data_IF_621276878183
#
_entry.id   IF_621276878183
#
_cell.length_a   1.000
_cell.length_b   1.000
_cell.length_c   1.000
_cell.angle_alpha   90.00
_cell.angle_beta   90.00
_cell.angle_gamma   90.00
#
_symmetry.space_group_name_H-M   'P 1'
#
loop_
_entity.id
_entity.type
_entity.pdbx_description
1 polymer ?
#
# COMPACT_ATOMS: atom_id res chain seq x y z
N UNK A 1 4.12 0.35 72.27
CA UNK A 1 3.41 0.19 73.75
C UNK A 1 2.20 0.03 73.32
N UNK A 2 1.70 -1.15 73.03
CA UNK A 2 0.09 -1.68 73.72
C UNK A 2 -1.15 -0.92 73.25
N UNK A 3 -1.99 -1.61 72.64
CA UNK A 3 -2.93 -2.89 73.17
C UNK A 3 -3.74 -3.44 72.15
N UNK A 4 -3.88 -4.64 71.52
CA UNK A 4 -4.46 -5.29 71.85
C UNK A 4 -6.45 -5.43 71.99
N UNK A 5 -7.00 -5.91 71.31
CA UNK A 5 -8.37 -6.82 71.21
C UNK A 5 -9.72 -6.23 72.02
N UNK A 6 -10.72 -6.97 71.88
CA UNK A 6 -11.19 -7.87 70.91
C UNK A 6 -12.85 -7.99 70.69
N UNK A 7 -13.58 -8.52 69.84
CA UNK A 7 -15.24 -8.44 69.33
C UNK A 7 -16.19 -9.04 70.95
N UNK A 8 -17.47 -8.85 70.53
CA UNK A 8 -17.94 -10.01 70.46
C UNK A 8 -19.25 -10.33 69.28
N UNK A 9 -19.36 -11.35 68.89
CA UNK A 9 -20.72 -11.80 68.29
C UNK A 9 -22.28 -11.40 68.79
N UNK A 10 -22.90 -11.27 68.27
CA UNK A 10 -24.65 -11.84 68.30
C UNK A 10 -25.25 -11.95 67.21
N UNK A 11 -25.88 -13.12 67.29
CA UNK A 11 -26.67 -13.78 66.47
C UNK A 11 -27.80 -13.35 66.96
N UNK A 12 -29.13 -12.97 65.84
CA UNK A 12 -30.39 -13.16 65.93
C UNK A 12 -30.64 -13.41 64.64
N UNK A 13 -31.33 -15.14 65.15
CA UNK A 13 -32.56 -15.65 63.91
C UNK A 13 -34.06 -15.57 64.20
N UNK A 14 -34.74 -15.01 62.76
CA UNK A 14 -35.87 -14.97 63.22
C UNK A 14 -36.86 -15.36 61.66
N UNK A 15 -36.79 -16.45 61.40
CA UNK A 15 -38.11 -16.73 60.90
C UNK A 15 -38.92 -15.94 59.62
N UNK A 16 -38.87 -17.05 58.45
CA UNK A 16 -40.00 -17.21 57.30
C UNK A 16 -40.99 -16.39 57.22
N UNK A 17 -41.57 -16.17 56.11
CA UNK A 17 -43.02 -15.97 55.25
C UNK A 17 -42.58 -16.68 54.38
N UNK A 18 -43.26 -17.43 53.33
CA UNK A 18 -43.07 -17.57 52.14
C UNK A 18 -44.01 -16.89 50.90
N UNK A 19 -43.31 -16.71 50.19
CA UNK A 19 -44.34 -16.01 49.34
C UNK A 19 -43.72 -16.75 47.76
N UNK A 20 -44.41 -17.49 47.20
CA UNK A 20 -43.74 -18.37 45.71
C UNK A 20 -44.54 -17.58 44.81
N UNK A 21 -43.47 -16.39 44.19
CA UNK A 21 -43.60 -15.64 42.79
C UNK A 21 -43.02 -16.38 41.70
N UNK A 22 -43.72 -17.54 40.69
CA UNK A 22 -43.31 -17.87 39.90
C UNK A 22 -42.58 -17.05 38.77
N UNK A 23 -41.38 -16.51 38.60
CA UNK A 23 -40.74 -15.93 37.75
C UNK A 23 -40.72 -16.93 36.84
N UNK A 24 -41.19 -16.33 35.37
CA UNK A 24 -40.89 -17.11 33.88
C UNK A 24 -39.53 -16.49 33.53
N UNK A 25 -38.55 -17.35 33.58
CA UNK A 25 -37.11 -17.01 33.08
C UNK A 25 -37.76 -16.84 31.47
N UNK A 26 -37.68 -15.62 31.02
CA UNK A 26 -37.71 -15.61 28.96
C UNK A 26 -35.99 -16.35 29.47
N UNK A 27 -35.57 -16.86 28.58
CA UNK A 27 -34.49 -17.60 28.03
C UNK A 27 -34.48 -16.40 26.95
N UNK A 28 -33.83 -16.01 27.04
CA UNK A 28 -33.19 -15.24 25.51
C UNK A 28 -32.22 -16.26 24.87
N UNK A 29 -33.07 -16.66 24.30
CA UNK A 29 -32.10 -17.33 23.42
C UNK A 29 -31.71 -16.36 22.45
N UNK A 30 -30.03 -16.60 22.77
CA UNK A 30 -29.19 -15.95 21.54
C UNK A 30 -29.21 -16.42 19.93
N UNK A 31 -30.03 -15.79 19.57
CA UNK A 31 -29.93 -15.96 18.10
C UNK A 31 -28.35 -16.59 17.50
N UNK A 32 -28.31 -17.83 17.07
CA UNK A 32 -26.99 -18.08 16.20
C UNK A 32 -27.04 -17.08 15.20
N UNK A 33 -25.97 -16.91 14.98
CA UNK A 33 -25.37 -16.13 13.97
C UNK A 33 -25.83 -16.80 12.38
N UNK A 34 -26.99 -16.02 12.09
CA UNK A 34 -27.19 -16.55 10.87
C UNK A 34 -26.08 -16.98 9.69
N UNK A 35 -26.10 -18.43 9.39
CA UNK A 35 -24.92 -18.74 8.18
C UNK A 35 -25.33 -18.38 7.30
N UNK A 36 -25.32 -17.10 6.39
CA UNK A 36 -25.70 -17.15 4.90
C UNK A 36 -24.98 -18.25 4.35
N UNK A 37 -25.47 -18.76 3.51
CA UNK A 37 -25.24 -20.16 2.62
C UNK A 37 -24.22 -19.37 1.80
N UNK A 38 -23.15 -19.84 1.59
CA UNK A 38 -21.59 -19.38 0.49
C UNK A 38 -22.44 -19.09 -0.67
N UNK A 39 -22.09 -17.97 -0.97
CA UNK A 39 -22.68 -17.70 -2.27
C UNK A 39 -22.59 -18.48 -3.28
N UNK A 40 -23.34 -19.40 -5.01
CA UNK A 40 -23.22 -20.05 -5.34
C UNK A 40 -22.16 -19.65 -6.28
N UNK A 41 -20.71 -20.64 -6.38
CA UNK A 41 -19.92 -20.23 -7.80
C UNK A 41 -20.65 -19.66 -8.66
N UNK A 42 -19.86 -18.33 -8.96
CA UNK A 42 -20.11 -17.59 -10.47
C UNK A 42 -19.04 -18.92 -11.59
N UNK A 43 -19.86 -18.50 -13.25
CA UNK A 43 -18.92 -19.46 -14.05
C UNK A 43 -17.74 -19.81 -14.19
N UNK A 44 -17.16 -18.86 -13.68
CA UNK A 44 -15.33 -18.87 -13.32
C UNK A 44 -14.70 -19.14 -11.89
N UNK A 45 -15.67 -20.03 -11.01
CA UNK A 45 -15.41 -19.91 -9.46
C UNK A 45 -15.22 -19.07 -8.83
N UNK A 46 -14.95 -19.11 -7.44
CA UNK A 46 -15.35 -18.47 -6.32
C UNK A 46 -14.10 -17.51 -6.17
N UNK A 47 -14.06 -16.29 -6.91
CA UNK A 47 -13.85 -15.31 -7.32
C UNK A 47 -14.33 -14.34 -6.71
N UNK A 48 -14.68 -13.74 -5.74
CA UNK A 48 -15.62 -12.28 -5.09
C UNK A 48 -14.46 -11.01 -5.50
N UNK A 49 -15.43 -9.88 -5.51
CA UNK A 49 -14.96 -8.93 -5.39
C UNK A 49 -14.53 -8.43 -4.20
N UNK A 50 -13.72 -6.83 -4.08
CA UNK A 50 -12.87 -6.39 -3.31
C UNK A 50 -14.19 -6.31 -1.71
N UNK A 51 -15.42 -6.34 -2.15
CA UNK A 51 -16.77 -5.87 -0.57
C UNK A 51 -16.46 -7.10 0.40
N UNK A 52 -15.62 -7.61 1.11
CA UNK A 52 -15.93 -8.19 2.16
C UNK A 52 -14.71 -7.86 2.99
N UNK A 53 -15.52 -7.19 3.63
CA UNK A 53 -14.26 -6.08 4.90
C UNK A 53 -13.56 -6.76 6.05
N UNK A 54 -13.70 -8.43 5.93
CA UNK A 54 -13.32 -9.11 7.10
C UNK A 54 -11.85 -9.92 7.41
N UNK A 55 -11.51 -9.69 6.58
CA UNK A 55 -9.70 -10.21 6.86
C UNK A 55 -9.28 -9.21 8.08
N UNK A 56 -9.20 -9.75 9.42
CA UNK A 56 -9.02 -9.87 10.50
C UNK A 56 -7.20 -9.64 10.93
N UNK A 57 -6.45 -10.06 9.93
CA UNK A 57 -5.15 -10.13 9.68
C UNK A 57 -4.23 -8.99 10.02
N UNK A 58 -4.69 -8.07 9.20
CA UNK A 58 -3.78 -6.62 8.69
C UNK A 58 -3.17 -6.21 9.86
N UNK A 59 -2.39 -5.45 9.70
CA UNK A 59 -1.47 -4.67 10.97
C UNK A 59 -2.04 -3.53 10.71
N UNK A 60 -2.77 -2.92 12.04
CA UNK A 60 -3.47 -1.86 12.31
C UNK A 60 -2.58 -0.76 12.50
N UNK A 61 -2.57 0.49 12.43
CA UNK A 61 -1.75 1.53 12.38
C UNK A 61 -0.82 1.59 13.87
N UNK A 62 -1.37 1.01 15.26
CA UNK A 62 -1.30 1.35 16.24
C UNK A 62 -0.09 -0.02 16.47
N UNK A 63 -0.23 -0.77 15.91
CA UNK A 63 0.68 -2.04 15.45
C UNK A 63 1.87 -1.78 15.07
N UNK A 64 1.66 -1.06 13.72
CA UNK A 64 2.78 -0.67 12.80
C UNK A 64 3.61 0.34 13.57
N UNK A 65 3.09 0.85 14.33
CA UNK A 65 4.08 2.06 15.35
C UNK A 65 4.67 1.12 16.48
N UNK A 66 4.19 0.08 17.56
CA UNK A 66 4.98 -0.38 18.12
C UNK A 66 5.68 -1.62 17.29
N UNK A 67 5.41 -2.20 16.32
CA UNK A 67 6.96 -2.94 15.50
C UNK A 67 7.52 -1.97 14.98
N UNK A 68 7.34 -1.02 14.41
CA UNK A 68 8.34 -0.08 13.77
C UNK A 68 10.04 0.66 15.15
N UNK A 69 9.01 1.47 16.04
CA UNK A 69 9.73 1.38 17.14
C UNK A 69 10.23 0.25 18.31
N UNK A 70 9.85 -1.37 18.07
CA UNK A 70 10.72 -2.59 18.29
C UNK A 70 11.65 -2.73 17.01
N UNK A 71 11.67 -2.48 16.05
CA UNK A 71 12.87 -2.64 15.07
C UNK A 71 13.98 -1.81 15.25
N UNK A 72 13.49 -0.21 15.69
CA UNK A 72 14.85 0.38 15.76
C UNK A 72 15.35 0.09 16.93
N UNK A 73 14.92 -0.50 17.73
CA UNK A 73 15.62 -0.63 19.04
C UNK A 73 16.60 -1.75 19.41
N UNK A 74 15.84 -3.02 18.10
CA UNK A 74 16.19 -4.22 18.04
C UNK A 74 17.45 -4.43 16.94
N UNK A 75 17.58 -3.42 16.10
CA UNK A 75 18.39 -3.65 15.30
C UNK A 75 19.75 -2.53 15.63
N UNK A 76 19.44 -2.04 16.96
CA UNK A 76 21.12 -0.93 17.46
C UNK A 76 20.72 0.15 16.45
N UNK A 77 19.35 0.96 15.53
CA UNK A 77 19.45 1.91 15.24
C UNK A 77 19.85 1.63 13.60
N UNK A 78 19.99 0.82 13.24
CA UNK A 78 20.43 0.72 11.89
C UNK A 78 19.25 0.51 10.90
N UNK A 79 17.41 0.53 11.57
CA UNK A 79 16.65 0.42 10.95
C UNK A 79 16.13 1.81 11.92
N UNK A 80 16.10 3.08 11.13
CA UNK A 80 15.72 4.52 11.65
C UNK A 80 14.91 5.02 11.49
N UNK A 81 13.72 5.17 12.52
CA UNK A 81 12.35 5.45 12.32
C UNK A 81 12.04 7.11 12.47
N UNK A 82 11.34 7.61 11.58
CA UNK A 82 10.78 8.93 11.75
C UNK A 82 9.30 8.97 11.70
N UNK A 83 8.83 10.39 11.66
CA UNK A 83 7.61 10.76 11.28
C UNK A 83 7.57 11.78 10.30
N UNK A 84 7.22 11.52 9.13
CA UNK A 84 6.95 12.00 7.93
C UNK A 84 5.93 13.08 7.97
N UNK A 85 5.43 13.17 9.05
CA UNK A 85 3.47 13.89 8.50
C UNK A 85 2.55 13.18 9.37
N UNK A 86 1.24 14.00 9.21
CA UNK A 86 0.12 13.07 10.11
C UNK A 86 -1.04 13.26 8.94
N UNK A 87 -1.70 12.25 9.02
CA UNK A 87 -3.15 12.56 8.15
C UNK A 87 -3.88 13.56 9.43
N UNK A 88 -5.28 13.54 8.52
CA UNK A 88 -6.42 14.58 9.00
C UNK A 88 -6.60 13.84 10.25
N UNK A 89 -6.76 13.10 10.56
CA UNK A 89 -7.53 12.83 12.30
C UNK A 89 -5.81 12.18 12.82
N UNK A 90 -4.69 12.47 12.67
CA UNK A 90 -3.44 12.79 13.33
C UNK A 90 -3.48 11.61 13.51
N UNK A 91 -2.97 10.67 12.79
CA UNK A 91 -2.22 9.55 12.78
C UNK A 91 -0.92 9.95 11.99
N UNK A 92 0.09 9.25 12.68
CA UNK A 92 1.47 9.76 12.51
C UNK A 92 1.82 9.21 10.88
N UNK A 93 2.65 9.12 10.17
CA UNK A 93 3.24 9.11 8.69
C UNK A 93 4.42 8.49 9.14
N UNK A 94 5.02 7.38 8.88
CA UNK A 94 6.38 7.23 9.25
C UNK A 94 7.00 6.51 8.36
N UNK A 95 8.37 7.01 8.34
CA UNK A 95 9.49 6.35 7.33
C UNK A 95 9.87 5.75 8.24
N UNK A 96 10.55 4.61 7.55
CA UNK A 96 11.71 3.75 8.34
C UNK A 96 12.66 3.49 7.66
N UNK A 97 14.27 4.24 7.61
CA UNK A 97 15.06 4.24 6.69
C UNK A 97 16.10 2.61 7.01
N UNK A 98 17.06 2.30 6.23
CA UNK A 98 17.96 1.29 6.20
C UNK A 98 19.06 1.44 5.29
N UNK A 99 19.77 0.94 5.70
CA UNK A 99 21.41 1.39 4.68
C UNK A 99 21.97 2.78 4.43
N UNK A 100 23.27 2.82 4.04
CA UNK A 100 24.00 3.54 3.99
C UNK A 100 24.45 4.20 2.66
N UNK A 101 23.81 3.47 1.42
CA UNK A 101 24.39 3.58 0.34
C UNK A 101 24.08 4.94 -0.79
N UNK A 102 24.87 4.81 -1.85
CA UNK A 102 24.18 6.32 -2.59
C UNK A 102 22.91 6.00 -3.24
N UNK A 103 22.90 4.86 -3.73
CA UNK A 103 21.42 4.00 -4.55
C UNK A 103 20.30 4.58 -3.55
N UNK A 104 19.35 5.37 -4.22
CA UNK A 104 17.86 5.72 -3.20
C UNK A 104 16.66 4.69 -3.53
N UNK A 105 15.71 3.94 -2.94
CA UNK A 105 15.21 3.37 -3.15
C UNK A 105 13.70 3.83 -2.09
N UNK A 106 12.96 4.33 -2.76
CA UNK A 106 11.63 5.06 -1.97
C UNK A 106 10.41 4.03 -1.98
N UNK A 107 10.00 2.83 -1.27
CA UNK A 107 9.13 2.25 -1.70
C UNK A 107 7.83 2.56 -0.61
N UNK A 108 6.76 2.95 -0.72
CA UNK A 108 5.25 3.08 -0.42
C UNK A 108 4.82 1.88 -0.31
N UNK A 109 3.55 2.25 0.79
CA UNK A 109 2.31 1.08 0.58
C UNK A 109 1.29 1.57 1.42
N UNK A 110 -0.09 0.72 1.16
CA UNK A 110 -1.22 1.29 1.30
C UNK A 110 -1.96 2.64 1.03
N UNK A 111 -1.46 3.26 0.46
CA UNK A 111 -1.63 4.95 -0.55
C UNK A 111 -3.20 3.84 -0.75
N UNK A 112 -3.76 2.92 -1.44
CA UNK A 112 -5.68 2.73 -0.75
C UNK A 112 -5.39 1.66 0.64
N UNK A 113 -6.07 2.85 1.18
CA UNK A 113 -6.40 1.82 2.49
C UNK A 113 -6.60 0.42 2.99
N UNK A 114 -6.82 -0.21 2.06
CA UNK A 114 -7.71 -1.47 2.12
C UNK A 114 -6.48 -2.09 1.59
N UNK A 115 -5.34 -1.93 0.63
CA UNK A 115 -4.27 -2.46 0.14
C UNK A 115 -3.31 -2.62 1.36
N UNK A 116 -3.26 -3.75 1.73
CA UNK A 116 -1.82 -3.77 3.38
C UNK A 116 -1.25 -4.90 2.98
N UNK A 117 -1.19 -6.12 2.27
CA UNK A 117 -0.01 -6.70 1.99
C UNK A 117 1.16 -6.40 1.88
N UNK A 118 1.69 -4.75 0.97
CA UNK A 118 2.98 -4.52 0.71
C UNK A 118 3.35 -3.76 2.32
N UNK A 119 2.55 -3.53 3.10
CA UNK A 119 2.74 -3.12 4.96
C UNK A 119 3.48 -4.02 5.51
N UNK A 120 2.87 -5.23 5.45
CA UNK A 120 3.36 -6.49 5.98
C UNK A 120 4.56 -6.97 5.35
N UNK A 121 5.22 -7.01 4.39
CA UNK A 121 5.71 -7.31 3.42
C UNK A 121 6.98 -6.26 3.78
N UNK A 122 7.03 -4.62 4.22
CA UNK A 122 8.13 -4.10 3.98
C UNK A 122 8.57 -4.24 6.00
N UNK A 123 7.77 -4.02 6.35
CA UNK A 123 8.23 -4.78 7.49
C UNK A 123 8.41 -5.84 8.02
N UNK A 124 8.98 -7.50 7.07
CA UNK A 124 10.07 -8.02 7.08
C UNK A 124 11.19 -8.05 6.46
N UNK A 125 10.81 -7.08 5.52
CA UNK A 125 12.21 -6.41 4.87
C UNK A 125 12.98 -5.24 5.75
N UNK A 126 12.36 -4.71 6.28
CA UNK A 126 13.30 -3.85 7.21
C UNK A 126 13.91 -4.78 8.44
N UNK A 127 13.15 -5.71 8.91
CA UNK A 127 13.49 -6.80 10.30
C UNK A 127 14.53 -7.32 9.27
N UNK A 128 14.70 -7.99 7.95
CA UNK A 128 15.76 -8.80 7.52
C UNK A 128 17.14 -7.75 7.29
N UNK A 129 17.17 -6.96 6.64
CA UNK A 129 18.13 -5.87 6.46
C UNK A 129 18.25 -4.93 7.62
N UNK A 130 17.90 -4.92 8.94
CA UNK A 130 18.39 -4.22 10.28
C UNK A 130 19.05 -5.41 11.29
N UNK A 131 18.35 -6.68 10.80
CA UNK A 131 19.26 -7.66 11.61
C UNK A 131 19.85 -8.47 10.94
N UNK A 132 20.36 -8.41 9.40
CA UNK A 132 20.95 -9.40 8.40
C UNK A 132 22.47 -9.42 9.06
N UNK A 133 23.31 -10.09 8.41
CA UNK A 133 24.67 -9.63 8.62
C UNK A 133 25.56 -10.68 7.64
N UNK A 134 24.85 -11.45 6.28
CA UNK A 134 25.46 -12.27 5.81
C UNK A 134 25.90 -10.95 4.29
N UNK A 135 26.68 -11.88 3.39
CA UNK A 135 27.52 -11.03 2.58
C UNK A 135 26.57 -10.12 1.85
N UNK A 136 25.25 -10.80 1.85
CA UNK A 136 24.26 -10.01 0.28
C UNK A 136 23.64 -9.20 1.17
N UNK A 137 23.21 -9.04 2.46
CA UNK A 137 22.59 -8.08 2.89
C UNK A 137 23.59 -6.90 3.35
N UNK A 138 25.14 -7.43 3.45
CA UNK A 138 26.11 -6.06 3.64
C UNK A 138 26.10 -5.40 2.28
N UNK A 139 26.22 -5.91 1.64
CA UNK A 139 26.02 -5.44 0.28
C UNK A 139 24.92 -4.53 -0.26
N UNK A 140 23.91 -4.99 0.06
CA UNK A 140 22.54 -4.37 -0.01
C UNK A 140 22.68 -2.91 0.93
N UNK A 141 23.06 -3.00 1.86
CA UNK A 141 23.08 -2.10 2.96
C UNK A 141 24.21 -0.71 2.71
N UNK A 142 25.32 -0.92 1.82
CA UNK A 142 26.80 -0.39 1.82
C UNK A 142 26.59 0.63 0.43
N UNK A 143 25.29 -0.38 -0.55
CA UNK A 143 25.37 0.19 -1.75
C UNK A 143 23.61 0.93 -1.72
N UNK A 144 23.00 0.47 -1.29
CA UNK A 144 21.33 1.08 -1.53
C UNK A 144 20.88 1.60 -0.26
N UNK A 145 20.35 2.70 0.04
CA UNK A 145 19.41 3.55 0.67
C UNK A 145 18.13 2.94 0.32
N UNK A 146 17.21 2.39 1.25
CA UNK A 146 16.30 1.66 1.54
C UNK A 146 15.56 3.10 2.16
N UNK A 147 14.08 3.65 2.14
CA UNK A 147 13.15 4.37 2.80
C UNK A 147 12.08 4.38 2.63
N UNK A 148 11.60 3.02 3.46
CA UNK A 148 9.87 2.13 3.54
C UNK A 148 8.84 3.07 3.81
N UNK A 149 8.41 4.01 3.51
CA UNK A 149 6.88 4.56 4.09
C UNK A 149 5.37 3.34 4.20
N UNK A 150 5.32 2.16 5.40
CA UNK A 150 4.50 1.15 5.18
C UNK A 150 3.63 1.43 5.52
N UNK A 151 2.61 2.41 5.58
CA UNK A 151 1.18 2.69 5.47
C UNK A 151 1.38 4.61 5.85
N UNK A 152 0.64 4.45 4.32
CA UNK A 152 0.97 6.03 4.01
C UNK A 152 -1.12 6.23 3.99
N UNK A 153 -1.97 5.96 3.99
CA UNK A 153 -3.18 6.01 4.24
C UNK A 153 -4.14 5.26 5.57
N UNK A 154 -3.49 5.26 6.82
CA UNK A 154 -3.55 5.13 7.86
C UNK A 154 -5.16 5.32 8.29
N UNK A 155 -6.01 6.15 7.77
CA UNK A 155 -6.89 6.66 8.03
C UNK A 155 -8.48 5.60 7.44
N UNK A 156 -7.63 5.68 6.15
CA UNK A 156 -8.76 4.62 5.41
C UNK A 156 -8.42 3.22 5.28
N UNK A 157 -7.32 2.88 6.23
CA UNK A 157 -6.66 1.45 6.30
C UNK A 157 -7.78 1.10 7.82
N UNK A 158 -7.96 1.93 8.34
CA UNK A 158 -8.52 1.78 10.30
C UNK A 158 -9.80 1.56 9.45
N UNK A 159 -10.78 2.11 8.49
CA UNK A 159 -12.13 1.92 7.90
C UNK A 159 -11.79 0.77 6.67
N UNK A 160 -10.72 0.06 6.59
CA UNK A 160 -11.00 -1.03 5.58
C UNK A 160 -12.01 -0.21 3.98
N UNK A 161 -10.97 1.06 2.98
CA UNK A 161 -11.83 1.60 2.35
C UNK A 161 -10.39 2.22 1.60
N UNK A 162 -10.74 2.01 -0.07
CA UNK A 162 -9.50 2.94 -0.53
C UNK A 162 -8.68 4.42 -0.27
N UNK A 163 -9.69 5.33 -0.30
CA UNK A 163 -9.89 6.74 0.16
C UNK A 163 -9.70 7.04 1.61
N UNK A 164 -8.69 8.04 1.35
CA UNK A 164 -8.68 8.65 2.77
C UNK A 164 -9.91 9.43 3.68
N UNK A 165 -10.12 10.00 4.76
CA UNK A 165 -11.31 10.46 5.27
C UNK A 165 -11.40 12.12 4.86
N UNK A 166 -10.28 13.34 4.30
CA UNK A 166 -10.68 14.48 4.36
C UNK A 166 -11.91 14.57 3.75
N UNK A 167 -12.10 15.47 4.27
CA UNK A 167 -13.70 16.46 3.71
C UNK A 167 -13.57 17.62 3.31
N UNK A 168 -14.19 17.78 2.10
CA UNK A 168 -13.82 19.32 1.08
C UNK A 168 -13.95 20.24 2.26
N UNK A 169 -14.82 20.63 3.18
CA UNK A 169 -14.48 21.81 4.08
C UNK A 169 -13.31 21.85 4.54
N UNK A 170 -12.62 20.48 5.14
CA UNK A 170 -11.32 20.22 5.34
C UNK A 170 -10.54 20.72 4.31
N UNK A 171 -10.26 20.31 3.41
CA UNK A 171 -9.52 21.15 2.31
C UNK A 171 -9.76 22.73 2.07
N UNK A 172 -10.60 23.09 1.55
CA UNK A 172 -11.17 24.51 2.14
C UNK A 172 -10.88 25.31 3.15
N UNK A 173 -10.28 24.66 4.23
CA UNK A 173 -10.25 25.40 5.38
C UNK A 173 -8.10 25.71 5.98
N UNK A 174 -7.56 24.12 5.08
CA UNK A 174 -6.27 24.18 5.01
C UNK A 174 -5.75 25.58 3.73
N UNK A 175 -6.66 25.18 2.61
CA UNK A 175 -6.14 26.21 1.59
C UNK A 175 -7.58 26.90 1.08
N UNK A 176 -7.69 28.19 2.27
CA UNK A 176 -8.50 29.26 1.84
C UNK A 176 -9.14 29.88 0.39
N UNK A 177 -7.82 29.90 -0.33
CA UNK A 177 -8.11 29.95 -1.86
C UNK A 177 -8.91 29.49 -2.80
N UNK A 178 -9.54 27.92 -2.32
CA UNK A 178 -10.27 27.13 -2.82
C UNK A 178 -11.64 27.36 -2.26
N UNK A 179 -11.76 28.25 -1.34
CA UNK A 179 -13.17 29.08 -0.94
C UNK A 179 -14.18 28.82 -2.27
N UNK A 180 -14.96 28.41 -2.67
CA UNK A 180 -16.39 28.47 -3.59
C UNK A 180 -15.74 27.60 -5.04
N UNK A 181 -14.16 27.06 -4.67
CA UNK A 181 -14.11 26.14 -6.03
C UNK A 181 -14.77 25.25 -6.07
N UNK A 182 -15.26 24.36 -7.25
CA UNK A 182 -15.34 22.64 -7.28
C UNK A 182 -14.54 21.90 -6.61
N UNK A 183 -15.14 20.84 -6.06
CA UNK A 183 -14.17 19.96 -5.61
C UNK A 183 -13.29 19.18 -6.92
N UNK A 184 -12.29 18.75 -6.49
CA UNK A 184 -11.25 17.96 -7.07
C UNK A 184 -11.84 16.64 -7.61
N UNK A 185 -11.75 16.42 -9.21
CA UNK A 185 -12.70 15.03 -9.71
C UNK A 185 -12.20 14.19 -8.83
N UNK A 186 -11.12 13.59 -8.38
CA UNK A 186 -10.86 12.75 -7.43
C UNK A 186 -11.38 12.47 -6.02
N UNK A 187 -11.73 13.64 -6.01
CA UNK A 187 -12.42 13.85 -4.42
C UNK A 187 -14.10 12.97 -4.28
N UNK A 188 -14.05 12.19 -3.43
CA UNK A 188 -15.79 11.52 -3.54
C UNK A 188 -15.72 10.50 -4.65
N UNK A 189 -14.58 10.17 -5.18
CA UNK A 189 -14.99 9.51 -6.20
C UNK A 189 -16.09 8.02 -5.33
N UNK A 190 -16.71 7.41 -6.84
CA UNK A 190 -17.71 5.85 -6.58
C UNK A 190 -16.75 4.62 -6.60
N UNK A 191 -16.22 4.22 -5.94
CA UNK A 191 -15.62 2.64 -5.60
C UNK A 191 -16.63 1.71 -5.51
N UNK A 192 -17.14 0.67 -6.83
CA UNK A 192 -17.49 -0.09 -6.94
C UNK A 192 -19.19 0.18 -6.18
N UNK A 193 -19.90 1.35 -6.64
CA UNK A 193 -21.04 2.03 -6.54
C UNK A 193 -21.39 2.77 -5.38
N UNK A 194 -20.24 2.81 -4.19
CA UNK A 194 -20.38 3.46 -3.53
C UNK A 194 -19.41 4.75 -3.48
N UNK A 195 -20.17 5.97 -3.10
CA UNK A 195 -19.44 7.51 -2.99
C UNK A 195 -18.45 6.82 -1.51
N UNK A 196 -17.21 7.20 -1.28
CA UNK A 196 -16.34 7.57 -0.55
C UNK A 196 -16.19 8.59 -0.03
N UNK A 197 -16.84 9.20 0.85
CA UNK A 197 -15.83 10.75 1.08
C UNK A 197 -14.30 10.82 1.26
N UNK A 198 -13.85 11.26 0.60
CA UNK A 198 -11.95 11.63 0.79
C UNK A 198 -11.11 11.95 -0.44
N UNK A 199 -9.99 11.14 -0.73
CA UNK A 199 -9.46 11.64 -2.01
C UNK A 199 -9.42 10.18 -2.07
N UNK A 200 -9.13 9.63 -3.33
CA UNK A 200 -8.01 8.41 -4.46
C UNK A 200 -6.69 8.74 -4.36
N UNK A 201 -5.75 8.96 -3.17
CA UNK A 201 -4.53 9.61 -3.11
C UNK A 201 -3.74 9.24 -4.20
N UNK A 202 -4.22 8.05 -4.75
CA UNK A 202 -2.89 7.95 -6.02
C UNK A 202 -3.50 8.76 -7.64
N UNK A 203 -4.15 9.83 -7.24
CA UNK A 203 -4.64 11.17 -7.87
C UNK A 203 -4.14 12.26 -7.70
N UNK A 204 -3.62 12.56 -6.25
CA UNK A 204 -3.43 14.07 -5.85
C UNK A 204 -1.79 14.34 -5.95
N UNK A 205 -1.52 13.24 -6.61
CA UNK A 205 0.47 14.28 -6.75
C UNK A 205 0.49 15.17 -8.06
N UNK A 206 1.66 15.41 -7.88
CA UNK A 206 2.04 16.88 -9.26
C UNK A 206 3.34 16.57 -9.60
N UNK A 207 3.56 16.41 -10.73
CA UNK A 207 5.37 16.44 -11.10
C UNK A 207 5.63 17.75 -10.83
N UNK A 208 5.43 19.02 -10.48
CA UNK A 208 6.26 20.23 -9.69
C UNK A 208 5.47 20.12 -8.49
N UNK A 209 6.80 19.85 -7.58
CA UNK A 209 6.93 19.39 -6.20
C UNK A 209 6.07 20.63 -5.63
N UNK A 210 6.65 21.59 -6.27
CA UNK A 210 6.06 22.74 -5.64
C UNK A 210 4.93 23.75 -5.60
N UNK A 211 3.98 22.78 -6.68
CA UNK A 211 2.33 22.99 -7.27
C UNK A 211 1.80 23.63 -6.00
N UNK A 212 1.51 24.47 -6.00
CA UNK A 212 0.36 24.76 -4.80
C UNK A 212 -1.06 25.12 -5.71
N UNK A 213 -2.40 24.81 -5.06
CA UNK A 213 -3.12 24.72 -5.53
C UNK A 213 -3.62 25.69 -5.40
N UNK A 214 -4.58 26.13 -7.00
CA UNK A 214 -5.31 27.19 -7.70
C UNK A 214 -6.88 26.99 -7.57
N UNK A 215 -8.00 27.68 -7.44
CA UNK A 215 -9.16 27.52 -7.71
C UNK A 215 -9.55 27.36 -8.86
N UNK A 216 -8.74 28.15 -9.87
CA UNK A 216 -8.71 27.88 -11.96
C UNK A 216 -8.78 26.89 -11.99
N UNK A 217 -7.50 25.53 -11.24
CA UNK A 217 -7.09 24.30 -11.64
C UNK A 217 -8.38 23.53 -11.52
N UNK A 218 -9.33 23.57 -10.54
CA UNK A 218 -10.65 22.25 -10.35
C UNK A 218 -11.43 23.02 -11.05
N UNK A 219 -12.23 21.51 -11.24
CA UNK A 219 -12.45 19.98 -10.60
C UNK A 219 -11.17 19.30 -11.12
N UNK A 220 -10.48 19.98 -12.19
CA UNK A 220 -9.58 18.90 -12.95
C UNK A 220 -10.57 17.54 -13.83
N UNK A 221 -9.54 16.75 -14.49
CA UNK A 221 -9.74 15.39 -14.74
C UNK A 221 -8.88 14.71 -14.82
N UNK A 222 -9.16 13.34 -15.45
CA UNK A 222 -8.40 12.06 -15.37
C UNK A 222 -7.04 11.91 -15.36
N UNK A 223 -6.72 12.80 -16.75
CA UNK A 223 -5.32 13.23 -17.20
C UNK A 223 -4.22 14.19 -16.81
N UNK A 224 -5.07 14.82 -16.04
CA UNK A 224 -4.26 16.21 -15.45
C UNK A 224 -3.36 15.66 -14.45
N UNK A 225 -2.59 16.40 -14.09
CA UNK A 225 -1.60 16.31 -12.81
C UNK A 225 -2.56 16.74 -11.56
N UNK A 226 -2.64 16.05 -10.10
CA UNK A 226 -2.84 16.02 -9.21
C UNK A 226 -2.66 17.74 -8.58
N UNK A 227 -3.09 17.77 -7.08
CA UNK A 227 -2.95 19.29 -6.39
C UNK A 227 -2.47 19.15 -5.71
N UNK A 228 -1.95 17.71 -4.67
CA UNK A 228 -1.14 17.88 -3.48
C UNK A 228 -2.54 18.65 -2.15
N UNK A 229 -3.60 18.52 -2.37
CA UNK A 229 -4.22 18.46 -1.50
C UNK A 229 -4.59 18.09 0.05
N UNK A 230 -4.16 16.77 -0.07
CA UNK A 230 -3.98 16.07 1.35
C UNK A 230 -3.11 16.05 1.83
N UNK A 231 -3.09 15.83 3.36
CA UNK A 231 -1.91 15.52 4.17
C UNK A 231 -0.84 14.39 3.81
N UNK A 232 -1.62 13.31 3.36
CA UNK A 232 -0.80 11.95 3.05
C UNK A 232 -0.03 12.41 1.67
N UNK A 233 -0.43 12.86 0.74
CA UNK A 233 0.00 13.36 -0.40
C UNK A 233 1.35 14.24 -0.46
N UNK A 234 0.56 14.93 1.26
CA UNK A 234 2.29 16.09 0.83
C UNK A 234 3.50 15.72 1.06
N UNK A 235 3.05 14.62 2.50
CA UNK A 235 3.84 13.71 3.27
C UNK A 235 5.11 13.19 2.29
N UNK A 236 4.55 12.11 1.55
CA UNK A 236 5.00 11.41 0.62
C UNK A 236 6.16 12.31 -0.76
N UNK A 237 5.37 13.64 -1.29
CA UNK A 237 6.19 14.59 -1.55
C UNK A 237 7.54 14.81 -0.39
N UNK A 238 7.23 15.59 0.54
CA UNK A 238 8.02 16.44 0.96
C UNK A 238 9.22 15.08 1.23
N UNK A 239 9.11 13.77 1.74
CA UNK A 239 10.06 12.73 1.62
C UNK A 239 10.45 12.94 0.45
N UNK A 240 10.16 12.90 -0.68
CA UNK A 240 10.82 12.63 -1.72
C UNK A 240 11.64 13.76 -2.55
N UNK A 241 11.00 14.92 -2.01
CA UNK A 241 11.98 16.31 -1.72
C UNK A 241 13.43 15.95 -0.93
N UNK A 242 13.19 15.86 0.13
CA UNK A 242 14.16 15.73 1.00
C UNK A 242 15.09 14.71 1.03
N UNK A 243 14.68 13.42 0.51
CA UNK A 243 15.94 12.48 -0.89
C UNK A 243 16.66 12.86 -1.46
N UNK A 244 15.75 13.78 -2.22
CA UNK A 244 16.26 14.18 -3.95
C UNK A 244 18.03 15.56 -3.35
N UNK A 245 16.93 16.41 -2.15
CA UNK A 245 17.75 17.18 -1.57
C UNK A 245 19.84 16.12 -0.61
N UNK A 246 18.68 15.56 -0.06
CA UNK A 246 20.29 14.93 0.60
C UNK A 246 20.63 13.72 -0.54
N UNK A 247 20.57 13.26 -1.42
CA UNK A 247 21.31 12.28 -2.45
C UNK A 247 21.49 12.97 -3.91
N UNK A 248 20.73 14.16 -4.34
CA UNK A 248 20.98 13.94 -5.27
C UNK A 248 19.65 13.73 -6.40
N UNK A 249 19.12 12.76 -5.73
CA UNK A 249 18.13 12.12 -7.06
C UNK A 249 17.37 10.99 -6.01
N UNK A 250 16.84 10.20 -6.27
CA UNK A 250 16.25 9.13 -6.03
C UNK A 250 15.74 8.03 -7.48
N UNK A 251 16.77 7.32 -6.77
CA UNK A 251 16.88 5.98 -8.22
C UNK A 251 15.78 5.51 -8.29
N UNK A 252 14.66 4.64 -7.84
CA UNK A 252 13.33 3.97 -8.05
C UNK A 252 12.52 4.67 -7.09
N UNK A 253 11.24 4.80 -6.96
CA UNK A 253 9.65 4.52 -6.21
C UNK A 253 9.21 3.43 -7.03
N UNK A 254 8.93 2.52 -5.80
CA UNK A 254 7.76 1.76 -5.96
C UNK A 254 6.48 1.49 -5.09
N UNK A 255 5.71 1.56 -5.80
CA UNK A 255 4.42 1.82 -5.34
C UNK A 255 3.33 0.65 -5.18
N UNK A 256 3.31 0.32 -3.94
CA UNK A 256 2.66 -1.30 -3.71
C UNK A 256 1.48 -1.29 -3.39
N UNK A 257 0.74 -1.83 -4.41
CA UNK A 257 -0.70 -2.04 -4.24
C UNK A 257 -1.48 -3.45 -3.94
N UNK A 258 -2.78 -3.11 -4.39
CA UNK A 258 -3.59 -4.46 -4.66
C UNK A 258 -4.44 -4.71 -5.89
N UNK A 259 -4.25 -5.27 -6.97
CA UNK A 259 -5.19 -5.66 -7.92
C UNK A 259 -6.28 -6.29 -7.38
N UNK A 260 -7.12 -6.32 -8.62
CA UNK A 260 -8.26 -7.63 -8.67
C UNK A 260 -7.95 -8.92 -8.07
N UNK A 261 -8.86 -9.52 -7.36
CA UNK A 261 -8.47 -10.86 -6.96
C UNK A 261 -8.99 -12.38 -7.56
N UNK A 262 -9.64 -11.81 -9.05
CA UNK A 262 -9.94 -12.66 -9.80
C UNK A 262 -8.92 -12.84 -10.98
N UNK A 263 -8.20 -11.85 -11.70
CA UNK A 263 -7.39 -11.82 -12.62
C UNK A 263 -6.58 -12.62 -13.19
N UNK A 264 -6.26 -13.67 -14.00
CA UNK A 264 -5.37 -14.69 -14.84
C UNK A 264 -4.48 -13.94 -15.79
N UNK A 265 -3.90 -14.65 -15.28
CA UNK A 265 -2.12 -14.67 -16.60
C UNK A 265 -2.79 -14.70 -18.10
N UNK A 266 -2.82 -14.29 -19.01
CA UNK A 266 -2.53 -14.74 -20.58
C UNK A 266 -1.21 -14.76 -21.16
N UNK A 267 -0.87 -15.84 -21.20
CA UNK A 267 0.21 -16.12 -21.92
C UNK A 267 0.98 -16.88 -20.91
N UNK A 268 2.12 -17.33 -21.97
CA UNK A 268 3.52 -17.10 -20.99
C UNK A 268 3.03 -18.61 -20.69
N UNK A 269 4.47 -19.38 -19.36
CA UNK A 269 4.12 -20.92 -18.93
C UNK A 269 3.40 -20.78 -17.59
N UNK A 270 2.26 -20.16 -17.24
CA UNK A 270 0.92 -19.92 -16.43
C UNK A 270 -0.26 -19.48 -17.18
N UNK A 271 -0.18 -19.39 -18.12
CA UNK A 271 -1.62 -19.05 -19.14
C UNK A 271 -2.62 -19.65 -18.37
N UNK A 272 -3.76 -18.86 -18.07
CA UNK A 272 -5.28 -19.09 -17.46
C UNK A 272 -4.79 -19.73 -15.91
N UNK A 273 -3.96 -19.45 -15.68
CA UNK A 273 -3.65 -19.45 -13.91
C UNK A 273 -3.97 -17.60 -13.20
N UNK A 274 -4.40 -18.07 -12.05
CA UNK A 274 -4.18 -16.94 -11.35
C UNK A 274 -3.24 -16.06 -11.24
N UNK A 275 -3.04 -14.58 -11.33
CA UNK A 275 -1.81 -13.78 -11.17
C UNK A 275 -1.72 -13.81 -9.61
N UNK A 276 -0.65 -13.55 -9.07
CA UNK A 276 -0.39 -13.25 -7.90
C UNK A 276 0.19 -11.94 -7.69
N UNK A 277 1.35 -11.12 -8.88
CA UNK A 277 1.57 -9.98 -8.90
C UNK A 277 1.78 -9.42 -10.72
N UNK A 278 1.01 -8.30 -10.42
CA UNK A 278 1.47 -7.58 -11.80
C UNK A 278 2.11 -6.42 -11.65
N UNK A 279 3.07 -5.89 -12.55
CA UNK A 279 4.13 -4.84 -12.48
C UNK A 279 3.44 -3.64 -14.06
N UNK A 280 3.89 -2.46 -13.31
CA UNK A 280 3.47 -1.43 -14.87
C UNK A 280 4.45 -0.24 -13.99
N UNK A 281 5.20 -0.01 -15.26
CA UNK A 281 5.67 1.49 -15.42
C UNK A 281 4.73 2.65 -15.81
N UNK A 282 5.13 4.14 -15.80
CA UNK A 282 4.23 5.22 -15.40
C UNK A 282 3.11 5.00 -16.56
N UNK A 283 1.87 5.84 -16.67
CA UNK A 283 1.09 5.91 -17.50
C UNK A 283 1.12 6.74 -17.90
N UNK A 284 1.67 7.48 -19.52
CA UNK A 284 1.99 8.64 -19.42
C UNK A 284 1.95 8.60 -21.01
N UNK A 285 1.11 8.46 -21.33
CA UNK A 285 0.03 8.12 -23.01
C UNK A 285 0.72 7.71 -23.84
N UNK A 286 0.56 7.68 -25.14
CA UNK A 286 1.64 7.50 -26.18
C UNK A 286 3.03 7.44 -26.18
N UNK A 287 3.74 7.11 -27.03
CA UNK A 287 5.08 6.84 -27.17
C UNK A 287 6.12 7.25 -26.14
N UNK A 288 5.64 6.29 -25.01
CA UNK A 288 6.15 6.48 -23.48
C UNK A 288 6.44 7.74 -22.92
N UNK A 289 5.05 8.30 -23.10
CA UNK A 289 5.22 9.98 -22.48
C UNK A 289 6.38 10.96 -23.58
N UNK A 290 6.01 10.71 -24.65
CA UNK A 290 6.83 11.90 -25.57
C UNK A 290 6.41 13.23 -25.62
N UNK A 291 5.54 13.27 -25.08
CA UNK A 291 4.78 14.98 -24.52
C UNK A 291 5.02 15.40 -23.67
N UNK A 292 5.48 14.77 -22.53
CA UNK A 292 6.46 15.61 -21.49
C UNK A 292 7.33 15.76 -21.63
N UNK A 293 8.37 15.15 -22.87
CA UNK A 293 9.94 15.39 -22.57
C UNK A 293 10.37 16.72 -22.28
N UNK A 294 9.39 17.62 -23.61
CA UNK A 294 9.81 19.27 -23.17
C UNK A 294 10.23 19.88 -22.24
N UNK A 295 9.33 19.46 -21.21
CA UNK A 295 9.13 19.91 -19.68
C UNK A 295 9.52 19.27 -19.16
N UNK A 296 9.84 18.09 -18.89
CA UNK A 296 10.49 16.60 -17.71
C UNK A 296 11.29 15.81 -19.02
N UNK A 297 12.35 16.25 -18.76
CA UNK A 297 14.24 15.83 -19.79
C UNK A 297 14.16 14.74 -18.93
N UNK A 298 14.12 14.53 -17.73
CA UNK A 298 14.25 13.20 -16.80
C UNK A 298 13.39 12.20 -16.78
N UNK A 299 12.79 12.33 -17.60
CA UNK A 299 11.62 10.78 -18.09
C UNK A 299 12.68 9.71 -18.83
N UNK A 300 12.01 8.74 -17.78
CA UNK A 300 13.16 7.49 -18.51
C UNK A 300 12.01 6.27 -18.58
N UNK A 301 11.52 5.88 -19.00
CA UNK A 301 10.37 5.23 -19.20
C UNK A 301 11.32 3.80 -19.02
N UNK A 302 12.22 3.69 -19.88
CA UNK A 302 12.90 2.02 -20.35
C UNK A 302 13.53 2.20 -18.83
N UNK A 303 14.19 2.96 -18.15
CA UNK A 303 14.49 3.14 -16.82
C UNK A 303 13.67 2.24 -16.14
N UNK A 304 12.69 2.76 -15.67
CA UNK A 304 11.17 2.07 -15.10
C UNK A 304 10.85 0.59 -15.42
N UNK A 305 11.02 0.16 -16.74
CA UNK A 305 10.73 -0.95 -17.54
C UNK A 305 11.89 -1.67 -16.86
N UNK A 306 13.17 -1.70 -16.64
CA UNK A 306 14.32 -2.66 -16.22
C UNK A 306 14.24 -2.59 -14.42
N UNK A 307 13.80 -1.49 -14.22
CA UNK A 307 13.43 -1.62 -12.45
C UNK A 307 12.47 -2.81 -12.28
N UNK A 308 11.64 -2.59 -13.09
CA UNK A 308 10.15 -3.91 -13.17
C UNK A 308 10.39 -4.95 -13.23
N UNK A 309 11.50 -5.05 -14.35
CA UNK A 309 11.99 -6.68 -14.40
C UNK A 309 12.83 -7.02 -13.59
N UNK A 310 13.74 -6.56 -12.94
CA UNK A 310 14.47 -6.69 -11.80
C UNK A 310 13.70 -7.42 -10.67
N UNK A 311 12.36 -6.77 -10.92
CA UNK A 311 11.35 -7.71 -9.60
C UNK A 311 11.04 -8.82 -10.16
N UNK A 312 10.41 -8.94 -11.53
CA UNK A 312 9.69 -9.80 -12.03
C UNK A 312 11.09 -11.08 -12.42
N UNK A 313 12.22 -10.32 -12.90
CA UNK A 313 13.27 -11.99 -12.85
C UNK A 313 13.69 -12.79 -11.14
N UNK A 314 13.75 -11.53 -10.84
CA UNK A 314 13.70 -12.34 -9.45
C UNK A 314 12.98 -13.01 -8.58
N UNK A 315 11.53 -12.50 -8.53
CA UNK A 315 10.32 -13.35 -8.43
C UNK A 315 10.36 -14.89 -8.98
N UNK A 316 11.08 -14.52 -10.44
CA UNK A 316 11.01 -16.25 -11.14
C UNK A 316 11.83 -16.95 -10.73
N UNK A 317 13.10 -16.29 -10.81
CA UNK A 317 14.25 -16.97 -10.28
C UNK A 317 14.77 -17.97 -8.90
N UNK A 318 13.84 -17.08 -7.66
CA UNK A 318 13.40 -17.47 -6.65
C UNK A 318 12.43 -18.70 -6.82
N UNK A 319 11.43 -18.08 -7.11
CA UNK A 319 10.59 -19.91 -7.01
C UNK A 319 10.39 -20.55 -8.18
N UNK A 320 10.90 -20.54 -9.11
CA UNK A 320 10.49 -21.09 -10.63
C UNK A 320 9.18 -20.72 -11.15
N UNK A 321 9.30 -20.65 -12.65
CA UNK A 321 8.12 -20.16 -13.34
C UNK A 321 7.03 -20.59 -13.61
N UNK A 322 7.02 -22.44 -12.61
CA UNK A 322 6.07 -22.91 -12.64
C UNK A 322 5.02 -22.83 -11.16
N UNK A 323 5.78 -22.55 -10.33
CA UNK A 323 5.18 -21.68 -9.13
C UNK A 323 4.30 -20.66 -8.91
N UNK A 324 3.22 -20.99 -8.04
CA UNK A 324 2.12 -19.79 -7.85
C UNK A 324 2.71 -18.39 -7.39
N UNK A 325 3.60 -18.50 -7.06
CA UNK A 325 4.32 -17.46 -5.83
C UNK A 325 5.02 -16.88 -7.37
N UNK A 326 5.24 -17.06 -8.60
CA UNK A 326 5.59 -16.58 -9.51
C UNK A 326 4.82 -16.45 -10.59
N UNK A 327 3.68 -16.15 -10.53
CA UNK A 327 2.70 -15.93 -11.87
C UNK A 327 2.91 -14.45 -11.61
N UNK A 328 3.42 -13.92 -12.24
CA UNK A 328 3.98 -12.61 -12.56
C UNK A 328 3.70 -11.88 -13.83
N UNK A 329 3.20 -11.20 -14.18
CA UNK A 329 2.76 -10.62 -15.37
C UNK A 329 2.73 -8.94 -15.32
N UNK A 330 2.82 -8.36 -16.72
CA UNK A 330 2.38 -6.87 -16.60
C UNK A 330 1.03 -6.22 -16.58
N UNK A 331 1.09 -5.31 -15.76
CA UNK A 331 -0.38 -4.97 -15.93
C UNK A 331 -0.72 -4.24 -16.94
N UNK A 332 -2.09 -3.98 -16.97
CA UNK A 332 -2.77 -3.65 -18.81
C UNK A 332 -2.48 -1.98 -18.79
N UNK A 333 -1.79 -1.76 -20.08
CA UNK A 333 -1.26 -0.71 -19.66
C UNK A 333 -1.49 -0.36 -21.45
N UNK A 334 -2.64 0.14 -21.77
CA UNK A 334 -2.88 0.40 -22.94
C UNK A 334 -2.17 1.65 -23.34
N UNK A 335 -1.11 1.63 -24.97
CA UNK A 335 -0.77 2.96 -24.75
C UNK A 335 -0.76 4.58 -24.84
N UNK A 336 -2.52 4.34 -25.24
CA UNK A 336 -2.99 6.06 -24.63
C UNK A 336 -3.37 6.07 -23.62
N UNK A 337 -3.22 4.43 -22.42
CA UNK A 337 -3.46 5.81 -21.28
C UNK A 337 -2.77 6.53 -20.38
N UNK A 338 -3.17 7.66 -19.95
CA UNK A 338 -2.88 8.63 -18.91
C UNK A 338 -3.13 9.19 -17.82
N UNK A 339 -1.95 9.01 -16.39
CA UNK A 339 -2.51 9.53 -15.51
C UNK A 339 -1.56 10.14 -14.91
N UNK A 340 -1.50 12.01 -14.96
CA UNK A 340 -0.18 12.27 -14.87
C UNK A 340 -0.27 12.19 -13.16
N UNK A 341 -2.00 12.35 -12.21
CA UNK A 341 -1.55 12.32 -10.98
C UNK A 341 -1.61 11.28 -10.38
N UNK A 342 -1.09 10.61 -10.50
CA UNK A 342 -0.37 9.30 -9.59
C UNK A 342 0.81 9.62 -9.60
N UNK A 343 1.21 9.27 -7.86
CA UNK A 343 2.78 9.25 -7.32
C UNK A 343 4.03 8.54 -8.00
N UNK A 344 3.75 7.28 -8.82
CA UNK A 344 4.27 7.13 -9.67
C UNK A 344 4.53 7.65 -11.07
N UNK A 345 3.69 8.08 -11.39
CA UNK A 345 4.01 9.78 -12.48
C UNK A 345 4.58 10.66 -12.25
N UNK A 346 3.93 11.27 -11.25
CA UNK A 346 4.77 12.66 -11.11
C UNK A 346 6.44 12.16 -10.49
N UNK A 347 6.67 10.93 -9.69
CA UNK A 347 7.94 11.07 -9.51
C UNK A 347 8.99 10.34 -10.87
N UNK A 348 8.81 9.84 -11.53
CA UNK A 348 9.18 9.25 -13.14
C UNK A 348 9.28 10.62 -13.59
N UNK A 349 8.52 11.46 -13.96
CA UNK A 349 8.42 12.85 -14.44
C UNK A 349 9.97 13.84 -13.90
N UNK A 350 10.12 13.72 -12.29
CA UNK A 350 11.25 14.35 -11.53
C UNK A 350 12.94 13.17 -11.51
N UNK A 351 12.34 12.22 -12.39
CA UNK A 351 13.63 11.21 -13.46
C UNK A 351 14.17 10.18 -11.97
N UNK A 352 12.71 9.39 -11.52
CA UNK A 352 13.11 8.30 -10.81
C UNK A 352 12.36 7.25 -11.53
N UNK A 353 12.90 5.82 -11.63
CA UNK A 353 12.36 4.99 -12.05
C UNK A 353 11.47 4.66 -11.52
N UNK A 354 10.05 4.50 -11.84
CA UNK A 354 8.36 4.28 -10.81
C UNK A 354 8.03 2.53 -11.29
N UNK A 355 8.31 2.17 -10.37
CA UNK A 355 7.29 0.72 -10.44
C UNK A 355 5.96 0.74 -9.79
N UNK A 356 4.63 0.35 -10.23
CA UNK A 356 3.72 -0.23 -9.75
C UNK A 356 3.95 -1.72 -9.57
N UNK A 357 3.85 -2.13 -8.54
CA UNK A 357 3.33 -3.63 -7.73
C UNK A 357 2.54 -3.72 -7.36
N UNK A 358 1.48 -4.32 -8.39
CA UNK A 358 0.16 -5.09 -7.56
C UNK A 358 0.27 -6.19 -7.27
N UNK A 359 -0.38 -6.54 -6.20
CA UNK A 359 -0.15 -7.99 -5.58
C UNK A 359 -1.82 -8.47 -5.63
N UNK A 360 -2.02 -9.58 -6.13
CA UNK A 360 -3.47 -10.21 -5.87
C UNK A 360 -4.04 -9.98 -4.33
N UNK A 361 -5.11 -9.46 -4.78
CA UNK A 361 -6.42 -8.42 -3.83
C UNK A 361 -6.62 -9.71 -2.47
N UNK A 362 -6.10 -9.56 -1.05
CA UNK A 362 -6.57 -10.86 -0.65
C UNK A 362 -8.25 -10.46 0.03
N UNK A 363 -8.77 -11.57 0.43
CA UNK A 363 -9.91 -11.77 0.69
C UNK A 363 -9.98 -12.76 1.79
N UNK A 364 -10.94 -13.00 2.63
CA UNK A 364 -11.38 -13.70 3.63
C UNK A 364 -11.51 -15.10 3.31
N UNK A 365 -11.99 -15.64 2.08
CA UNK A 365 -12.03 -17.00 1.80
C UNK A 365 -10.88 -17.79 1.19
N UNK A 366 -9.42 -17.00 0.31
CA UNK A 366 -8.66 -17.13 0.52
C UNK A 366 -7.09 -17.42 1.49
N UNK A 367 -8.01 -17.24 2.60
CA UNK A 367 -7.18 -17.40 3.95
C UNK A 367 -5.90 -16.98 4.49
N UNK A 368 -5.30 -17.20 5.28
CA UNK A 368 -3.84 -16.99 6.23
C UNK A 368 -2.67 -17.60 4.87
N UNK A 369 -3.06 -18.83 4.82
CA UNK A 369 -2.01 -19.44 3.79
C UNK A 369 -1.72 -18.85 2.35
N UNK A 370 -3.04 -17.77 1.83
CA UNK A 370 -2.45 -17.16 0.69
C UNK A 370 -1.92 -15.87 0.63
N UNK A 371 -2.46 -15.49 1.95
CA UNK A 371 -1.77 -14.00 2.85
C UNK A 371 -0.30 -14.14 3.04
N UNK A 372 0.22 -15.47 3.61
CA UNK A 372 1.65 -15.39 3.71
C UNK A 372 2.06 -15.81 2.46
N UNK A 373 1.52 -16.42 1.34
CA UNK A 373 2.25 -16.25 0.09
C UNK A 373 2.63 -15.37 -0.87
N UNK A 374 1.61 -14.57 -1.22
CA UNK A 374 1.46 -13.22 -1.57
C UNK A 374 2.26 -11.94 -0.81
N UNK A 375 2.22 -11.86 0.35
CA UNK A 375 3.17 -11.16 1.22
C UNK A 375 4.47 -11.43 0.97
N UNK A 376 4.64 -13.18 1.06
CA UNK A 376 6.36 -13.34 0.22
C UNK A 376 7.22 -12.97 -1.13
N UNK A 377 5.66 -13.26 -1.88
CA UNK A 377 5.76 -12.79 -3.25
C UNK A 377 6.25 -10.89 -3.29
N UNK A 378 5.51 -9.93 -2.68
CA UNK A 378 5.91 -8.64 -2.68
C UNK A 378 7.37 -8.45 -2.15
N UNK A 379 7.46 -9.27 -0.87
CA UNK A 379 8.87 -9.56 0.03
C UNK A 379 10.10 -10.16 -1.37
N UNK A 380 10.35 -10.59 -1.96
CA UNK A 380 10.89 -11.38 -2.96
C UNK A 380 11.03 -10.18 -3.64
N UNK A 381 10.09 -9.47 -4.30
CA UNK A 381 10.18 -8.76 -5.67
C UNK A 381 11.07 -7.41 -5.41
N UNK A 382 10.53 -6.83 -3.80
CA UNK A 382 11.66 -5.70 -3.39
C UNK A 382 12.68 -6.09 -3.02
N UNK A 383 12.90 -7.20 -2.10
CA UNK A 383 14.55 -7.72 -1.75
C UNK A 383 15.39 -7.74 -3.38
N UNK A 384 14.87 -8.51 -4.45
CA UNK A 384 15.55 -8.72 -5.64
C UNK A 384 15.79 -7.32 -6.30
N UNK A 385 15.08 -6.43 -6.44
CA UNK A 385 15.34 -4.94 -6.70
C UNK A 385 16.18 -4.55 -5.75
N UNK A 386 16.24 -4.42 -4.73
CA UNK A 386 17.75 -4.16 -3.86
C UNK A 386 18.73 -4.58 -4.32
N UNK A 387 18.67 -6.02 -4.71
CA UNK A 387 20.06 -6.88 -4.40
C UNK A 387 20.48 -6.44 -6.06
N UNK A 388 19.47 -6.09 -7.18
CA UNK A 388 19.64 -5.47 -8.11
C UNK A 388 20.37 -4.13 -8.45
N UNK A 389 19.69 -3.25 -7.65
CA UNK A 389 20.49 -1.65 -7.21
C UNK A 389 21.58 -2.28 -7.07
N UNK A 390 21.78 -2.49 -5.96
CA UNK A 390 23.17 -2.99 -4.84
C UNK A 390 24.67 -3.51 -5.77
N UNK A 391 24.09 -4.17 -6.93
CA UNK A 391 24.97 -4.95 -7.81
C UNK A 391 25.02 -4.32 -9.50
N UNK A 392 24.06 -3.56 -9.64
CA UNK A 392 24.42 -2.62 -11.07
C UNK A 392 23.85 -3.32 -11.78
N UNK A 393 23.46 -4.66 -11.78
CA UNK A 393 22.50 -5.49 -12.54
C UNK A 393 21.29 -4.50 -13.55
N UNK A 394 20.60 -4.21 -12.51
CA UNK A 394 19.01 -3.35 -12.73
C UNK A 394 19.62 -2.53 -14.23
N UNK A 395 21.06 -1.78 -14.26
CA UNK A 395 21.45 -1.04 -15.02
C UNK A 395 21.77 -1.66 -16.59
N UNK A 396 21.95 -3.16 -16.51
CA UNK A 396 22.22 -3.71 -17.34
C UNK A 396 21.28 -4.53 -17.86
N UNK A 397 19.97 -4.96 -18.27
CA UNK A 397 18.72 -5.32 -18.27
C UNK A 397 18.28 -4.68 -19.51
N UNK A 398 17.35 -5.38 -20.71
CA UNK A 398 16.83 -4.97 -21.80
C UNK A 398 15.25 -4.64 -21.08
N UNK A 399 15.28 -2.88 -21.00
CA UNK A 399 13.85 -2.66 -20.88
C UNK A 399 12.54 -3.16 -21.64
N UNK A 400 13.00 -3.24 -22.80
CA UNK A 400 12.23 -3.46 -23.58
C UNK A 400 11.96 -5.12 -23.60
N UNK A 401 12.18 -6.13 -22.86
CA UNK A 401 12.07 -7.44 -22.27
C UNK A 401 10.82 -7.47 -21.79
N UNK A 402 10.45 -5.99 -20.81
CA UNK A 402 9.23 -5.87 -19.93
C UNK A 402 7.83 -6.47 -20.81
N UNK A 403 8.28 -5.93 -22.18
CA UNK A 403 6.75 -6.43 -22.74
C UNK A 403 6.65 -8.18 -23.24
N UNK A 404 7.45 -8.96 -22.70
CA UNK A 404 7.92 -10.53 -23.19
C UNK A 404 6.82 -10.94 -21.79
N UNK A 405 6.88 -10.15 -20.83
CA UNK A 405 5.50 -10.76 -19.69
C UNK A 405 4.32 -10.72 -20.07
N UNK A 406 3.63 -12.20 -19.59
CA UNK A 406 2.62 -12.13 -20.11
C UNK A 406 1.48 -11.42 -19.07
N UNK A 407 0.66 -10.89 -19.89
CA UNK A 407 -0.26 -9.80 -20.30
C UNK A 407 -1.51 -10.31 -18.70
N UNK A 408 -1.95 -9.64 -17.72
CA UNK A 408 -3.25 -9.81 -16.83
C UNK A 408 -3.87 -9.31 -17.83
N UNK A 409 -4.95 -10.20 -17.93
CA UNK A 409 -6.35 -10.08 -18.90
C UNK A 409 -7.49 -9.50 -18.44
N UNK A 410 -7.50 -8.37 -18.91
CA UNK A 410 -8.68 -7.64 -18.81
C UNK A 410 -9.22 -7.93 -19.97
N UNK A 411 -10.31 -9.04 -19.99
CA UNK A 411 -10.90 -9.11 -20.91
C UNK A 411 -12.67 -7.80 -20.92
N UNK A 412 -12.24 -7.23 -22.09
CA UNK A 412 -13.01 -6.23 -22.48
C UNK A 412 -14.64 -6.26 -22.09
N UNK A 413 -15.03 -6.08 -20.83
CA UNK A 413 -16.47 -6.32 -20.28
C UNK A 413 -17.31 -5.41 -21.49
N UNK A 414 -17.71 -6.22 -22.87
CA UNK A 414 -18.74 -5.78 -23.47
C UNK A 414 -20.36 -5.19 -22.92
#
# INVERSE_FOLDING_TARGET
VRHLSPRPRRLVAALAAGATVAGLAATSAAAAPVRTAPPEPDEKGTCKTFDDPQFNGWTTHSELKRELAQLERTTDGRVQVDVAGRTHQGRELYTARVGTGDRVLLVQSAIHGNERTGTEALLGILKKLGSGNDPATRRALDNVTLVAMPMVNPDGGELNRRANVVAWDDVVSDHPQLAGAPRAWYHSLRSDGIEQPGFDLNRDFNPDLDYVPRPEDLPGEQTDAGFFLSPESQAIRDVYVGLQEEFGAVDAVVDLHHMGPCDDLTGGPQDGKPISVSLDYPPLGVEDGAAYLDVWPLLDQDKSRRYALAVADGIQEQYGSQSPLAAVGRYFHPDEREYAGQGRSAFALNGSATVLFEVRGQQDDLGQKLHGMLVQSVRTGVESLIDAMATGEVDTLDGDAFFELPDYGWEDAD
#
